data_IF_892529264883
#
_entry.id   IF_892529264883
#
_cell.length_a   1.000
_cell.length_b   1.000
_cell.length_c   1.000
_cell.angle_alpha   90.00
_cell.angle_beta   90.00
_cell.angle_gamma   90.00
#
_symmetry.space_group_name_H-M   'P 1'
#
loop_
_entity.id
_entity.type
_entity.pdbx_description
1 polymer ?
#
# COMPACT_ATOMS: atom_id res chain seq x y z
N UNK A 1 47.10 -32.04 51.29
CA UNK A 1 46.40 -32.60 50.23
C UNK A 1 44.85 -32.88 50.81
N UNK A 2 44.05 -32.43 50.31
CA UNK A 2 43.48 -32.07 48.96
C UNK A 2 42.70 -30.66 49.02
N UNK A 3 42.92 -29.61 48.19
CA UNK A 3 41.87 -28.75 47.29
C UNK A 3 40.49 -28.64 46.57
N UNK A 4 39.51 -28.57 47.41
CA UNK A 4 38.43 -28.24 46.51
C UNK A 4 37.98 -27.33 46.29
N UNK A 5 38.03 -26.78 44.82
CA UNK A 5 38.21 -25.89 43.69
C UNK A 5 36.31 -25.68 43.52
N UNK A 6 35.80 -24.39 44.05
CA UNK A 6 34.49 -24.26 43.73
C UNK A 6 34.19 -23.73 42.43
N UNK A 7 33.00 -24.35 41.86
CA UNK A 7 32.56 -23.92 40.30
C UNK A 7 30.70 -23.56 40.71
N UNK A 8 30.90 -22.28 40.34
CA UNK A 8 29.53 -21.37 40.50
C UNK A 8 29.40 -21.43 38.89
N UNK A 9 27.58 -21.79 39.10
CA UNK A 9 27.38 -22.11 38.07
C UNK A 9 26.15 -20.85 37.23
N UNK A 10 26.91 -20.10 36.48
CA UNK A 10 26.54 -18.88 35.74
C UNK A 10 25.61 -19.11 34.89
N UNK A 11 24.09 -19.43 34.97
CA UNK A 11 23.06 -19.33 33.63
C UNK A 11 23.12 -17.81 33.43
N UNK A 12 24.05 -17.85 32.04
CA UNK A 12 23.38 -16.65 31.11
C UNK A 12 22.12 -16.88 30.46
N UNK A 13 21.23 -16.12 30.49
CA UNK A 13 19.75 -16.40 30.25
C UNK A 13 20.35 -15.90 28.72
N UNK A 14 20.60 -16.14 27.72
CA UNK A 14 20.23 -15.70 26.01
C UNK A 14 18.83 -14.88 25.92
N UNK A 15 19.13 -13.69 25.91
CA UNK A 15 17.97 -13.17 25.38
C UNK A 15 18.11 -12.99 23.93
N UNK A 16 17.56 -13.86 23.49
CA UNK A 16 17.27 -13.83 21.63
C UNK A 16 16.56 -12.52 21.79
N UNK A 17 17.74 -11.62 20.73
CA UNK A 17 16.99 -10.70 19.73
C UNK A 17 15.48 -11.17 19.11
N UNK A 18 14.21 -10.77 19.76
CA UNK A 18 12.96 -10.86 18.89
C UNK A 18 13.19 -9.82 17.35
N UNK A 19 13.49 -10.19 16.20
CA UNK A 19 13.90 -10.05 15.24
C UNK A 19 12.23 -9.52 14.65
N UNK A 20 11.80 -8.06 14.78
CA UNK A 20 11.41 -7.43 14.57
C UNK A 20 11.08 -7.97 12.96
N UNK A 21 9.75 -9.00 12.77
CA UNK A 21 9.33 -9.52 11.87
C UNK A 21 8.79 -8.46 10.83
N UNK A 22 9.38 -8.23 9.73
CA UNK A 22 8.98 -6.92 8.16
C UNK A 22 7.68 -8.13 7.39
N UNK A 23 6.95 -7.59 7.40
CA UNK A 23 5.76 -8.27 6.74
C UNK A 23 6.29 -8.20 5.16
N UNK A 24 6.74 -9.46 4.50
CA UNK A 24 7.44 -10.13 3.87
C UNK A 24 5.92 -10.10 2.75
N UNK A 25 5.74 -9.36 2.15
CA UNK A 25 4.65 -9.15 0.82
C UNK A 25 4.75 -10.43 -0.12
N UNK A 26 4.05 -10.34 -0.95
CA UNK A 26 4.09 -11.33 -1.63
C UNK A 26 3.74 -10.61 -3.32
N UNK A 27 4.87 -10.82 -4.38
CA UNK A 27 5.04 -10.27 -5.57
C UNK A 27 4.24 -10.69 -6.55
N UNK A 28 3.74 -10.15 -7.35
CA UNK A 28 2.72 -9.98 -8.39
C UNK A 28 1.59 -8.82 -8.04
N UNK A 29 0.64 -9.03 -8.80
CA UNK A 29 -0.57 -8.47 -8.72
C UNK A 29 -1.15 -8.21 -7.69
N UNK A 30 -1.41 -7.00 -6.96
CA UNK A 30 -2.22 -6.16 -6.32
C UNK A 30 -3.65 -5.29 -6.13
N UNK A 31 -4.84 -5.79 -6.31
CA UNK A 31 -5.65 -4.65 -6.67
C UNK A 31 -5.86 -3.69 -4.97
N UNK A 32 -6.06 -2.51 -5.48
CA UNK A 32 -6.01 -1.22 -4.44
C UNK A 32 -7.73 -0.57 -4.44
N UNK A 33 -8.56 -0.78 -3.41
CA UNK A 33 -9.54 -0.40 -3.77
C UNK A 33 -9.99 1.00 -2.77
N UNK A 34 -9.79 1.60 -2.79
CA UNK A 34 -10.43 3.55 -2.36
C UNK A 34 -11.84 3.16 -1.78
N UNK A 35 -11.85 3.38 -0.15
CA UNK A 35 -13.21 4.00 0.04
C UNK A 35 -13.28 5.20 1.07
N UNK A 36 -14.05 5.45 1.70
CA UNK A 36 -14.82 6.76 2.59
C UNK A 36 -14.22 7.80 2.16
N UNK A 37 -13.86 7.84 1.23
CA UNK A 37 -12.91 9.43 0.65
C UNK A 37 -13.69 10.52 0.57
N UNK A 38 -13.40 11.80 0.94
CA UNK A 38 -13.87 12.94 1.28
C UNK A 38 -13.22 14.36 1.17
N UNK A 39 -13.95 14.93 0.53
CA UNK A 39 -13.16 16.16 0.17
C UNK A 39 -14.20 17.80 0.48
N UNK A 40 -13.88 18.70 1.88
CA UNK A 40 -14.21 19.93 1.46
C UNK A 40 -15.49 19.14 2.71
N UNK A 41 -15.30 18.09 3.35
CA UNK A 41 -16.27 16.97 4.18
C UNK A 41 -17.64 16.83 3.30
N UNK A 42 -17.25 16.62 1.74
CA UNK A 42 -18.63 16.24 1.14
C UNK A 42 -18.02 14.66 1.09
N UNK A 43 -18.36 13.61 1.05
CA UNK A 43 -18.30 12.33 0.94
C UNK A 43 -18.27 12.27 -1.17
N UNK A 44 -17.45 11.73 -0.99
CA UNK A 44 -16.43 11.25 -2.54
C UNK A 44 -17.48 9.34 -3.19
N UNK A 45 -17.77 9.56 -4.24
CA UNK A 45 -18.23 8.13 -4.38
C UNK A 45 -16.98 7.13 -4.48
N UNK A 46 -16.91 6.41 -4.11
CA UNK A 46 -15.83 5.15 -3.81
C UNK A 46 -15.80 4.23 -5.29
N UNK A 47 -14.72 3.56 -4.78
CA UNK A 47 -14.22 3.25 -6.02
C UNK A 47 -15.51 1.71 -6.66
N UNK A 48 -15.93 1.30 -5.69
CA UNK A 48 -17.38 -0.02 -5.81
C UNK A 48 -18.33 1.18 -6.64
N UNK A 49 -18.48 2.45 -6.26
CA UNK A 49 -20.23 2.90 -7.13
C UNK A 49 -19.18 3.14 -8.54
N UNK A 50 -17.56 3.89 -9.02
CA UNK A 50 -17.22 4.11 -9.51
C UNK A 50 -17.07 2.70 -10.75
N UNK A 51 -16.87 1.52 -10.32
CA UNK A 51 -16.21 0.65 -10.80
C UNK A 51 -18.07 -0.16 -11.61
N UNK A 52 -19.13 0.14 -10.59
CA UNK A 52 -20.83 0.29 -10.87
C UNK A 52 -20.88 0.88 -12.52
N UNK A 53 -20.46 2.14 -12.02
CA UNK A 53 -21.04 2.67 -13.53
C UNK A 53 -20.26 2.72 -14.65
N UNK A 54 -18.65 2.09 -14.50
CA UNK A 54 -18.58 1.75 -15.66
C UNK A 54 -19.27 0.46 -15.97
N UNK A 55 -19.08 -0.57 -15.64
CA UNK A 55 -20.67 -1.53 -15.91
C UNK A 55 -21.37 -1.24 -16.50
N UNK A 56 -22.34 -0.25 -16.10
CA UNK A 56 -23.42 0.09 -16.98
C UNK A 56 -22.76 1.07 -18.06
N UNK A 57 -22.16 1.42 -18.21
CA UNK A 57 -21.42 1.69 -19.16
C UNK A 57 -22.06 1.12 -20.77
N UNK A 58 -22.42 2.02 -22.25
CA UNK A 58 -22.31 1.05 -23.35
C UNK A 58 -20.78 0.21 -23.67
N UNK A 59 -21.03 -1.15 -24.37
CA UNK A 59 -19.41 -1.78 -24.30
C UNK A 59 -18.21 -0.85 -24.99
N UNK A 60 -19.12 -0.03 -26.51
CA UNK A 60 -17.47 1.14 -26.80
C UNK A 60 -17.36 1.85 -26.15
N UNK A 61 -17.71 2.30 -25.25
CA UNK A 61 -17.56 3.28 -24.07
C UNK A 61 -16.87 2.97 -23.39
N UNK A 62 -17.11 1.74 -22.82
CA UNK A 62 -16.43 1.52 -21.56
C UNK A 62 -14.73 1.03 -22.23
N UNK A 63 -14.84 0.09 -23.55
CA UNK A 63 -13.51 0.33 -23.61
C UNK A 63 -12.80 1.31 -24.01
N UNK A 64 -13.20 2.28 -24.64
CA UNK A 64 -12.36 3.22 -24.63
C UNK A 64 -11.92 4.09 -23.67
N UNK A 65 -12.74 4.11 -22.57
CA UNK A 65 -12.24 4.33 -21.40
C UNK A 65 -11.51 3.59 -20.70
N UNK A 66 -11.49 2.29 -20.81
CA UNK A 66 -10.53 0.96 -20.03
C UNK A 66 -8.99 1.67 -20.93
N UNK A 67 -8.98 1.44 -22.09
CA UNK A 67 -7.86 1.64 -22.99
C UNK A 67 -7.18 3.47 -22.80
N UNK A 68 -8.14 4.53 -22.18
CA UNK A 68 -7.63 5.54 -21.94
C UNK A 68 -6.83 5.82 -20.58
N UNK A 69 -7.67 5.01 -19.16
CA UNK A 69 -6.69 4.05 -18.32
C UNK A 69 -5.81 3.72 -18.30
N UNK A 70 -5.71 2.58 -19.40
CA UNK A 70 -4.53 1.81 -20.04
C UNK A 70 -2.84 2.59 -20.62
N UNK A 71 -3.53 3.55 -20.73
CA UNK A 71 -2.61 4.60 -22.39
C UNK A 71 -1.71 5.55 -20.79
N UNK A 72 -2.65 5.62 -19.77
CA UNK A 72 -1.86 6.10 -18.44
C UNK A 72 -1.74 5.13 -17.28
N UNK A 73 -1.32 3.89 -17.69
CA UNK A 73 -0.80 2.97 -17.10
C UNK A 73 -1.56 2.40 -15.86
N UNK A 74 -2.84 2.34 -15.89
CA UNK A 74 -4.10 2.09 -14.99
C UNK A 74 -4.34 1.09 -15.69
N UNK A 75 -4.46 -0.15 -14.70
CA UNK A 75 -5.57 -1.03 -14.89
C UNK A 75 -6.55 -1.28 -13.98
N UNK A 76 -7.86 -1.45 -14.52
CA UNK A 76 -8.96 -1.78 -13.41
C UNK A 76 -9.07 -3.43 -13.55
N UNK A 77 -9.33 -3.88 -11.73
CA UNK A 77 -9.92 -5.23 -11.65
C UNK A 77 -11.54 -5.03 -11.26
N UNK A 78 -11.67 -5.90 -10.74
CA UNK A 78 -13.14 -6.33 -10.50
C UNK A 78 -13.61 -4.90 -8.58
N UNK A 79 -12.65 -5.36 -8.26
CA UNK A 79 -12.80 -4.10 -7.00
C UNK A 79 -11.74 -3.26 -6.89
N UNK A 80 -11.09 -2.56 -7.72
CA UNK A 80 -10.33 -1.37 -7.76
C UNK A 80 -8.98 -1.56 -8.66
N UNK A 81 -8.02 -0.36 -8.88
CA UNK A 81 -7.36 -0.82 -9.59
C UNK A 81 -6.11 -1.60 -8.90
N UNK A 82 -5.47 -2.28 -10.27
CA UNK A 82 -4.72 -3.32 -10.41
C UNK A 82 -2.80 -2.79 -10.34
N UNK A 83 -1.82 -3.06 -9.74
CA UNK A 83 -0.68 -2.42 -9.76
C UNK A 83 0.35 -3.96 -9.03
N UNK A 84 1.08 -4.27 -10.43
CA UNK A 84 2.77 -5.15 -10.03
C UNK A 84 3.12 -4.86 -8.82
N UNK A 85 3.65 -5.45 -7.94
CA UNK A 85 4.29 -5.61 -7.39
C UNK A 85 5.86 -6.25 -7.28
N UNK A 86 6.90 -5.87 -7.47
CA UNK A 86 8.25 -6.74 -7.97
C UNK A 86 8.77 -7.22 -6.52
N UNK A 87 9.35 -8.65 -6.91
CA UNK A 87 10.25 -9.03 -5.53
C UNK A 87 11.25 -8.04 -4.99
N UNK A 88 12.09 -6.96 -5.47
CA UNK A 88 12.97 -6.22 -5.35
C UNK A 88 12.61 -5.14 -5.51
N UNK A 89 10.87 -4.37 -5.36
CA UNK A 89 10.33 -3.50 -4.46
C UNK A 89 10.19 -3.70 -2.94
N UNK A 90 9.34 -4.76 -2.75
CA UNK A 90 9.26 -5.42 -1.98
C UNK A 90 10.69 -5.93 -0.98
N UNK A 91 11.23 -6.00 -1.27
CA UNK A 91 12.89 -6.43 -0.43
C UNK A 91 13.53 -4.76 -0.34
N UNK A 92 13.19 -4.01 -1.33
CA UNK A 92 14.10 -2.35 -0.98
C UNK A 92 13.24 -1.61 -0.40
N UNK A 93 12.09 -2.17 0.26
CA UNK A 93 10.65 -1.46 0.32
C UNK A 93 10.32 -0.47 -0.29
N UNK A 94 10.57 0.15 -1.39
CA UNK A 94 10.11 1.00 -2.25
C UNK A 94 8.89 0.41 -3.30
N UNK A 95 7.31 0.15 -2.21
CA UNK A 95 6.63 0.43 -2.93
C UNK A 95 5.58 1.06 -3.04
N UNK A 96 5.74 1.39 -4.46
CA UNK A 96 4.89 2.57 -5.32
C UNK A 96 3.47 2.76 -4.36
N UNK A 97 3.47 3.46 -3.31
CA UNK A 97 2.10 3.73 -2.99
C UNK A 97 1.83 4.59 -3.96
N UNK A 98 2.46 5.28 -4.84
CA UNK A 98 1.58 6.69 -5.79
C UNK A 98 2.39 6.08 -7.02
N UNK A 99 1.49 6.73 -7.81
CA UNK A 99 2.22 6.81 -9.52
C UNK A 99 3.55 7.43 -9.97
N UNK A 100 4.75 7.08 -10.41
CA UNK A 100 5.76 7.90 -10.60
C UNK A 100 5.58 9.40 -11.57
N UNK A 101 4.28 9.22 -12.17
CA UNK A 101 4.24 10.37 -13.31
C UNK A 101 3.05 11.10 -12.37
N UNK A 102 2.84 11.16 -11.37
CA UNK A 102 1.97 11.82 -10.49
C UNK A 102 2.21 13.16 -9.55
N UNK A 103 3.48 13.25 -10.32
CA UNK A 103 4.26 14.34 -9.67
C UNK A 103 4.29 14.65 -7.84
N UNK A 104 3.67 13.65 -7.31
CA UNK A 104 3.60 13.13 -5.94
C UNK A 104 5.23 13.19 -5.33
N UNK A 105 5.70 13.68 -3.88
CA UNK A 105 6.88 13.19 -3.56
C UNK A 105 5.87 12.44 -2.15
N UNK A 106 6.72 10.91 -1.89
CA UNK A 106 6.51 10.65 -0.35
C UNK A 106 7.53 10.60 0.12
N UNK A 107 7.75 10.80 1.27
CA UNK A 107 8.41 10.36 2.70
C UNK A 107 7.91 9.86 3.89
N UNK A 108 8.79 8.61 4.12
CA UNK A 108 8.05 7.75 5.24
C UNK A 108 8.88 8.12 6.68
N UNK A 109 7.95 8.34 7.33
CA UNK A 109 8.24 8.90 8.59
C UNK A 109 8.88 8.19 9.72
N UNK A 110 8.09 6.57 9.63
CA UNK A 110 8.45 6.02 10.74
C UNK A 110 8.24 4.51 10.02
N UNK A 111 9.14 3.40 10.31
CA UNK A 111 8.91 2.25 9.59
C UNK A 111 9.37 1.10 10.75
N UNK A 112 7.95 0.59 11.40
CA UNK A 112 7.61 -0.68 12.09
C UNK A 112 7.33 -2.03 11.37
N UNK A 113 7.71 -3.13 11.71
CA UNK A 113 7.18 -4.34 11.40
C UNK A 113 5.82 -4.49 10.37
N UNK A 114 4.87 -3.83 11.13
CA UNK A 114 3.47 -3.96 10.59
C UNK A 114 2.49 -2.15 10.55
N UNK A 115 3.74 -1.48 10.42
CA UNK A 115 2.93 -0.39 10.56
C UNK A 115 3.87 0.55 9.46
N UNK A 116 3.71 1.18 8.84
CA UNK A 116 4.38 2.52 8.28
C UNK A 116 3.81 3.73 8.28
N UNK A 117 4.44 4.44 8.37
CA UNK A 117 4.21 5.91 8.44
C UNK A 117 4.72 6.99 7.47
N UNK A 118 3.74 7.77 6.69
CA UNK A 118 3.93 8.51 5.37
C UNK A 118 3.40 10.11 5.46
N UNK A 119 3.85 10.73 5.11
CA UNK A 119 3.89 12.44 4.47
C UNK A 119 4.26 12.38 2.93
N UNK A 120 2.88 12.95 2.27
CA UNK A 120 2.96 12.97 1.21
C UNK A 120 2.72 14.61 0.37
N UNK A 121 3.49 15.06 -0.94
CA UNK A 121 3.35 16.56 -1.21
C UNK A 121 3.29 16.18 -2.12
N UNK A 122 1.81 16.79 -2.89
CA UNK A 122 1.54 16.68 -4.72
C UNK A 122 1.14 18.00 -4.80
N UNK A 123 1.09 18.44 -6.62
CA UNK A 123 0.79 19.74 -6.61
C UNK A 123 -0.50 20.08 -6.19
N UNK A 124 -2.16 19.36 -5.77
CA UNK A 124 -2.77 19.72 -5.57
C UNK A 124 -3.09 19.18 -4.73
N UNK A 125 -2.10 18.60 -3.68
CA UNK A 125 -2.53 17.77 -2.44
C UNK A 125 -1.47 17.93 -1.46
N UNK A 126 -1.33 17.62 -0.15
CA UNK A 126 -0.63 17.25 0.96
C UNK A 126 -1.15 16.70 1.94
N UNK A 127 -0.57 16.11 2.90
CA UNK A 127 -0.96 15.50 4.14
C UNK A 127 0.18 14.30 4.96
N UNK A 128 -0.63 13.79 5.56
CA UNK A 128 0.23 12.02 6.21
C UNK A 128 -0.82 11.14 6.01
N UNK A 129 -0.29 9.93 5.84
CA UNK A 129 -0.98 8.46 6.25
C UNK A 129 0.02 7.76 6.81
N UNK A 130 -1.02 6.74 7.15
CA UNK A 130 -0.46 5.37 7.64
C UNK A 130 -0.77 4.04 7.02
N UNK A 131 0.01 3.28 6.71
CA UNK A 131 -0.34 1.58 6.05
C UNK A 131 0.13 0.75 7.02
N UNK A 132 -0.78 0.11 7.47
CA UNK A 132 -0.78 -0.97 8.30
C UNK A 132 -0.76 -2.60 7.45
N UNK A 133 0.14 -2.94 7.46
CA UNK A 133 0.01 -4.59 6.80
C UNK A 133 -0.74 -5.54 7.82
N UNK A 134 -1.40 -6.00 7.25
CA UNK A 134 -3.00 -7.42 7.81
C UNK A 134 -1.83 -8.82 7.79
N UNK A 135 -1.33 -9.05 6.90
CA UNK A 135 -0.76 -10.37 6.37
C UNK A 135 0.34 -9.97 4.99
N UNK A 136 1.11 -10.84 4.51
CA UNK A 136 1.54 -11.10 3.36
C UNK A 136 0.92 -10.71 1.99
N UNK A 137 -0.43 -10.60 2.00
CA UNK A 137 -1.64 -11.09 0.74
C UNK A 137 -2.46 -9.27 1.42
N UNK A 138 -2.40 -8.35 2.39
CA UNK A 138 -3.19 -7.56 2.73
C UNK A 138 -2.67 -6.24 2.93
N UNK A 139 -3.12 -5.11 2.96
CA UNK A 139 -2.53 -4.07 3.75
C UNK A 139 -3.51 -2.84 3.38
N UNK A 140 -3.85 -2.20 4.75
CA UNK A 140 -4.70 -1.01 4.68
C UNK A 140 -3.79 0.09 4.60
N UNK A 141 -4.18 1.41 3.99
CA UNK A 141 -3.52 2.67 4.25
C UNK A 141 -4.82 3.33 4.70
N UNK A 142 -4.67 4.69 5.45
CA UNK A 142 -5.38 5.66 5.52
C UNK A 142 -4.68 6.86 5.24
N UNK A 143 -5.37 7.99 5.18
CA UNK A 143 -4.71 9.17 4.56
C UNK A 143 -5.67 10.26 5.37
N UNK A 144 -5.29 11.40 5.45
CA UNK A 144 -5.64 12.88 5.38
C UNK A 144 -4.70 13.55 5.16
N UNK A 145 -5.54 15.07 4.91
CA UNK A 145 -4.71 16.27 3.76
C UNK A 145 -5.19 17.15 4.32
N UNK A 146 -4.93 17.63 3.01
CA UNK A 146 -5.86 18.83 1.98
C UNK A 146 -5.69 18.23 0.17
N UNK A 147 -6.96 18.50 -0.44
CA UNK A 147 -6.85 18.47 -1.71
C UNK A 147 -7.40 19.99 -2.10
N UNK A 148 -6.66 20.98 -2.99
CA UNK A 148 -7.05 22.05 -3.92
C UNK A 148 -7.66 23.12 -2.55
N UNK A 149 -6.56 22.52 -1.06
CA UNK A 149 -6.99 23.61 0.06
C UNK A 149 -8.01 23.35 0.64
N UNK A 150 -8.60 22.49 0.28
CA UNK A 150 -9.86 21.76 1.44
C UNK A 150 -9.41 20.87 2.00
N UNK A 151 -10.00 20.35 3.24
CA UNK A 151 -9.52 19.31 3.76
C UNK A 151 -10.22 17.63 3.34
N UNK A 152 -9.11 16.78 3.31
CA UNK A 152 -9.25 15.54 2.69
C UNK A 152 -9.10 13.82 3.53
N UNK A 153 -9.53 13.51 3.12
CA UNK A 153 -9.57 11.82 3.81
C UNK A 153 -9.67 11.22 2.96
N UNK A 154 -9.63 9.75 2.67
CA UNK A 154 -9.09 8.58 2.32
C UNK A 154 -8.90 7.39 2.72
N UNK A 155 -9.36 6.14 2.91
CA UNK A 155 -9.18 4.77 3.19
C UNK A 155 -8.95 3.88 2.17
N UNK A 156 -7.87 3.03 2.11
CA UNK A 156 -7.67 1.75 1.03
C UNK A 156 -7.16 0.76 1.67
N UNK A 157 -7.87 -0.44 0.72
CA UNK A 157 -7.54 -1.59 1.10
C UNK A 157 -6.49 -2.37 -0.26
N UNK A 158 -5.62 -3.05 -0.14
CA UNK A 158 -4.52 -3.84 -1.40
C UNK A 158 -5.03 -5.14 -1.00
N UNK A 159 -5.54 -6.41 -1.86
CA UNK A 159 -5.20 -7.12 -1.93
C UNK A 159 -4.23 -8.30 -3.07
N UNK A 160 -3.52 -9.04 -2.30
CA UNK A 160 -2.92 -9.67 -3.42
C UNK A 160 -4.01 -11.01 -4.65
N UNK A 161 -3.67 -10.64 -5.92
CA UNK A 161 -4.41 -11.21 -6.53
C UNK A 161 -3.73 -12.18 -7.49
N UNK A 162 -2.37 -12.45 -7.45
CA UNK A 162 -1.93 -13.47 -8.13
C UNK A 162 -0.22 -13.30 -8.31
N UNK A 163 0.11 -13.71 -8.21
CA UNK A 163 1.55 -14.25 -9.07
C UNK A 163 2.28 -13.06 -10.23
N UNK A 164 1.13 -13.46 -11.63
CA UNK A 164 1.56 -13.22 -12.98
C UNK A 164 1.49 -11.89 -13.07
N UNK A 165 2.10 -10.76 -13.15
CA UNK A 165 1.96 -9.10 -13.39
C UNK A 165 1.15 -9.45 -14.86
N UNK A 166 1.55 -9.67 -15.98
CA UNK A 166 1.36 -10.11 -17.22
C UNK A 166 1.69 -8.67 -17.93
N UNK A 167 0.63 -7.71 -18.29
CA UNK A 167 1.17 -6.72 -18.73
C UNK A 167 1.02 -5.24 -18.20
N UNK A 168 1.20 -5.80 -16.48
CA UNK A 168 1.07 -4.71 -15.73
C UNK A 168 2.81 -4.33 -15.05
N UNK A 169 3.17 -5.57 -15.64
CA UNK A 169 5.15 -5.58 -15.76
C UNK A 169 5.32 -4.49 -16.49
N UNK A 170 5.78 -3.00 -15.61
CA UNK A 170 6.83 -1.81 -16.17
C UNK A 170 8.11 -2.06 -15.88
#
# INVERSE_FOLDING_TARGET
MRRHTRCALFLTFALAPVLASAVELQPGVWEVSAHNMQVGGQAMPGMDQILAQMQNLPPAQRQMMEGMMAERGVKLGAGGVQICLTEEQIKSQDIPLQDPNSGCNQQITERSGNLWKFRFTCPDAQGEGETRFVSDKEFTTQVKGTYKGQPSSMESQARWMGADCGALKR
#
